data_IF_279105902013
#
_entry.id   IF_279105902013
#
_cell.length_a   1.000
_cell.length_b   1.000
_cell.length_c   1.000
_cell.angle_alpha   90.00
_cell.angle_beta   90.00
_cell.angle_gamma   90.00
#
_symmetry.space_group_name_H-M   'P 1'
#
loop_
_entity.id
_entity.type
_entity.pdbx_description
1 polymer ?
#
# COMPACT_ATOMS: atom_id res chain seq x y z
N UNK A 1 13.12 11.00 2.95
CA UNK A 1 12.00 11.85 4.31
C UNK A 1 12.05 11.00 5.60
N UNK A 2 11.75 12.16 6.25
CA UNK A 2 11.74 11.92 8.41
C UNK A 2 10.22 11.42 8.44
N UNK A 3 9.55 10.91 8.19
CA UNK A 3 8.31 10.42 9.42
C UNK A 3 8.52 10.60 10.65
N UNK A 4 6.98 11.22 10.93
CA UNK A 4 6.32 11.98 12.27
C UNK A 4 7.00 10.83 13.40
N UNK A 5 7.42 9.54 13.62
CA UNK A 5 7.44 8.81 14.21
C UNK A 5 9.35 8.82 13.62
N UNK A 6 9.87 9.71 13.39
CA UNK A 6 11.41 9.34 13.34
C UNK A 6 11.98 8.60 12.19
N UNK A 7 11.04 7.38 11.67
CA UNK A 7 11.50 6.76 10.63
C UNK A 7 11.88 7.45 9.57
N UNK A 8 13.02 6.42 8.64
CA UNK A 8 13.24 6.76 7.43
C UNK A 8 11.75 6.23 6.52
N UNK A 9 11.46 6.52 5.44
CA UNK A 9 10.72 5.87 4.36
C UNK A 9 11.40 5.64 3.14
N UNK A 10 11.52 4.76 2.35
CA UNK A 10 12.25 4.16 1.26
C UNK A 10 11.03 4.10 0.05
N UNK A 11 11.34 4.49 -1.38
CA UNK A 11 10.45 4.71 -2.04
C UNK A 11 10.87 3.35 -2.88
N UNK A 12 10.73 1.91 -2.99
CA UNK A 12 11.46 1.09 -3.58
C UNK A 12 10.62 0.45 -4.79
N UNK A 13 11.27 0.63 -6.47
CA UNK A 13 10.61 0.14 -7.61
C UNK A 13 10.86 -1.61 -7.49
N UNK A 14 9.48 -2.77 -6.98
CA UNK A 14 9.12 -3.55 -7.37
C UNK A 14 9.12 -3.98 -8.46
N UNK A 15 8.51 -3.26 -9.46
CA UNK A 15 7.72 -3.80 -11.06
C UNK A 15 6.55 -3.98 -11.11
N UNK A 16 6.04 -4.89 -11.49
CA UNK A 16 4.82 -5.30 -11.25
C UNK A 16 4.78 -6.29 -10.02
N UNK A 17 3.79 -5.97 -9.46
CA UNK A 17 3.78 -7.40 -7.65
C UNK A 17 2.36 -7.90 -7.96
N UNK A 18 3.06 -9.18 -8.32
CA UNK A 18 2.36 -10.04 -8.78
C UNK A 18 1.28 -10.94 -7.28
N UNK A 19 2.08 -11.01 -6.28
CA UNK A 19 1.13 -11.13 -5.00
C UNK A 19 1.82 -9.98 -3.87
N UNK A 20 0.65 -9.25 -3.84
CA UNK A 20 0.74 -7.90 -2.80
C UNK A 20 1.05 -8.46 -1.34
N UNK A 21 0.14 -9.92 -0.74
CA UNK A 21 0.17 -10.35 0.32
C UNK A 21 1.37 -11.06 0.87
N UNK A 22 2.08 -12.19 -0.11
CA UNK A 22 3.36 -12.19 0.25
C UNK A 22 4.14 -11.43 -0.27
N UNK A 23 4.58 -10.25 -0.53
CA UNK A 23 5.22 -9.47 -0.69
C UNK A 23 5.52 -8.47 0.60
N UNK A 24 4.19 -7.97 1.44
CA UNK A 24 3.81 -7.28 2.60
C UNK A 24 4.80 -8.38 3.53
N UNK A 25 3.90 -9.40 3.79
CA UNK A 25 4.61 -10.11 4.71
C UNK A 25 6.07 -10.75 4.72
N UNK A 26 6.47 -10.58 3.33
CA UNK A 26 8.03 -10.77 3.54
C UNK A 26 8.88 -9.57 3.57
N UNK A 27 8.44 -8.35 3.58
CA UNK A 27 9.16 -7.13 4.23
C UNK A 27 9.23 -6.66 5.36
N UNK A 28 7.85 -6.90 6.06
CA UNK A 28 7.73 -7.33 7.68
C UNK A 28 8.59 -8.01 7.98
N UNK A 29 9.25 -9.14 7.69
CA UNK A 29 10.38 -9.96 8.03
C UNK A 29 11.70 -9.66 8.03
N UNK A 30 11.82 -8.16 7.27
CA UNK A 30 13.19 -7.74 7.49
C UNK A 30 13.36 -6.97 8.34
N UNK A 31 14.50 -7.30 9.70
CA UNK A 31 14.97 -6.42 10.61
C UNK A 31 14.81 -5.13 10.12
N UNK A 32 14.36 -3.86 10.53
CA UNK A 32 14.15 -2.79 10.50
C UNK A 32 13.53 -2.26 9.33
N UNK A 33 12.40 -2.74 8.62
CA UNK A 33 10.84 -2.38 8.36
C UNK A 33 10.42 -2.54 9.32
N UNK A 34 9.42 -1.40 9.49
CA UNK A 34 8.93 -1.18 10.66
C UNK A 34 7.35 -1.15 10.10
N UNK A 35 6.90 -1.03 9.16
CA UNK A 35 5.52 -1.24 8.01
C UNK A 35 5.84 -0.78 6.37
N UNK A 36 5.18 -0.82 5.99
CA UNK A 36 4.82 -0.58 4.36
C UNK A 36 4.17 -0.25 3.79
N UNK A 37 4.16 -0.29 2.64
CA UNK A 37 3.22 0.78 2.09
C UNK A 37 1.41 0.22 1.12
N UNK A 38 1.61 -1.50 1.85
CA UNK A 38 0.69 -2.12 0.76
C UNK A 38 -0.06 -2.81 1.95
N UNK A 39 -1.62 -1.45 1.31
CA UNK A 39 -2.89 -1.96 2.05
C UNK A 39 -3.74 -3.17 1.50
N UNK A 40 -3.25 -4.13 1.56
CA UNK A 40 -3.80 -5.84 0.94
C UNK A 40 -4.82 -5.75 2.00
N UNK A 41 -6.11 -5.73 1.09
CA UNK A 41 -7.51 -6.52 1.99
C UNK A 41 -7.99 -5.45 2.53
N UNK A 42 -7.53 -3.75 2.65
CA UNK A 42 -7.86 -2.86 4.04
C UNK A 42 -9.06 -2.57 3.38
N UNK A 43 -9.38 -1.84 2.22
CA UNK A 43 -10.02 -0.89 1.66
C UNK A 43 -11.43 -1.47 1.04
N UNK A 44 -12.84 -1.24 1.95
CA UNK A 44 -14.00 -1.67 1.51
C UNK A 44 -14.72 -1.10 0.36
N UNK A 45 -14.22 0.25 0.33
CA UNK A 45 -15.06 0.61 -0.77
C UNK A 45 -14.12 2.16 -1.35
N UNK A 46 -13.71 2.21 -2.21
CA UNK A 46 -13.12 3.29 -3.04
C UNK A 46 -13.89 4.03 -3.91
N UNK A 47 -13.76 5.74 -3.79
CA UNK A 47 -14.40 6.68 -4.15
C UNK A 47 -13.11 7.04 -5.43
N UNK A 48 -13.58 7.00 -6.75
CA UNK A 48 -13.00 7.69 -8.14
C UNK A 48 -13.34 8.35 -9.01
N UNK A 49 -12.76 9.48 -8.94
CA UNK A 49 -12.94 10.59 -9.51
C UNK A 49 -12.70 10.41 -10.87
N UNK A 50 -13.50 10.98 -12.03
CA UNK A 50 -13.27 10.58 -13.33
C UNK A 50 -13.66 12.33 -13.75
N UNK A 51 -13.17 12.07 -15.33
CA UNK A 51 -13.77 13.34 -16.07
C UNK A 51 -15.54 13.36 -15.85
N UNK A 52 -16.28 12.48 -15.72
CA UNK A 52 -17.58 12.14 -16.00
C UNK A 52 -18.41 12.79 -13.95
N UNK A 53 -17.42 12.41 -13.23
CA UNK A 53 -17.66 12.73 -12.08
C UNK A 53 -17.47 11.46 -11.38
N UNK A 54 -18.25 11.21 -9.88
CA UNK A 54 -17.60 10.56 -9.09
C UNK A 54 -18.30 9.00 -9.23
N UNK A 55 -17.75 7.40 -8.79
CA UNK A 55 -17.98 6.53 -9.15
C UNK A 55 -17.16 5.70 -7.72
N UNK A 56 -18.56 5.22 -7.45
CA UNK A 56 -18.10 4.51 -5.65
C UNK A 56 -17.93 2.90 -6.34
N UNK A 57 -16.72 2.44 -5.76
CA UNK A 57 -16.48 0.49 -6.00
C UNK A 57 -16.67 0.23 -4.83
N UNK A 58 -17.18 -0.51 -4.53
CA UNK A 58 -17.61 -1.86 -3.50
C UNK A 58 -16.25 -3.04 -3.33
N UNK A 59 -15.64 -3.35 -2.28
CA UNK A 59 -15.17 -4.90 -2.21
C UNK A 59 -16.44 -5.67 -2.51
N UNK A 60 -15.77 -6.50 -3.24
CA UNK A 60 -16.77 -8.21 -3.55
C UNK A 60 -16.65 -8.83 -2.51
#
# INVERSE_FOLDING_TARGET
VVTDNGNFVLDVGFGVVDDPRELDARLKLVPGVLETGLFVGMADFVYVGGRTGIQRLLRG
#
